data_IF_430624823110
#
_entry.id   IF_430624823110
#
_cell.length_a   1.000
_cell.length_b   1.000
_cell.length_c   1.000
_cell.angle_alpha   90.00
_cell.angle_beta   90.00
_cell.angle_gamma   90.00
#
_symmetry.space_group_name_H-M   'P 1'
#
loop_
_entity.id
_entity.type
_entity.pdbx_description
1 polymer ?
#
# COMPACT_ATOMS: atom_id res chain seq x y z
N UNK A 1 8.24 19.78 -9.00
CA UNK A 1 6.83 19.70 -8.24
C UNK A 1 6.59 20.33 -7.13
N UNK A 2 5.81 21.06 -6.72
CA UNK A 2 5.56 21.44 -4.92
C UNK A 2 4.89 20.41 -4.20
N UNK A 3 4.91 20.47 -3.28
CA UNK A 3 4.62 19.06 -2.46
C UNK A 3 2.66 19.76 -1.90
N UNK A 4 2.23 18.76 -1.77
CA UNK A 4 0.83 19.05 -1.25
C UNK A 4 0.66 18.64 0.59
N UNK A 5 1.40 18.18 1.03
CA UNK A 5 1.85 18.05 2.44
C UNK A 5 3.65 17.69 2.73
N UNK A 6 4.54 18.43 3.48
CA UNK A 6 5.38 17.64 4.17
C UNK A 6 5.83 18.04 5.31
N UNK A 7 6.01 16.89 6.28
CA UNK A 7 6.24 16.88 7.45
C UNK A 7 7.03 15.53 7.90
N UNK A 8 7.90 15.91 8.86
CA UNK A 8 8.47 14.46 8.98
C UNK A 8 9.26 13.52 8.34
N UNK A 9 9.64 13.71 7.15
CA UNK A 9 10.16 12.92 6.16
C UNK A 9 8.58 12.26 5.45
N UNK A 10 7.77 12.58 5.63
CA UNK A 10 6.42 12.42 4.75
C UNK A 10 5.90 13.43 3.67
N UNK A 11 5.73 13.20 2.75
CA UNK A 11 5.72 14.02 1.62
C UNK A 11 4.46 13.01 0.72
N UNK A 12 3.54 14.19 0.35
CA UNK A 12 2.38 14.48 -0.42
C UNK A 12 2.28 14.93 -1.41
N UNK A 13 2.06 14.10 -2.82
CA UNK A 13 1.91 15.30 -4.30
C UNK A 13 0.51 14.70 -4.78
N UNK A 14 -0.85 15.86 -4.88
CA UNK A 14 -1.60 15.99 -5.40
C UNK A 14 -1.55 16.06 -7.04
N UNK A 15 -1.66 14.94 -7.74
CA UNK A 15 -1.92 14.72 -9.27
C UNK A 15 -1.74 13.38 -9.73
N UNK A 16 -1.38 13.48 -11.12
CA UNK A 16 -1.06 11.98 -11.77
C UNK A 16 0.32 11.62 -11.24
N UNK A 17 0.27 10.02 -10.94
CA UNK A 17 1.46 9.48 -10.49
C UNK A 17 2.42 9.46 -11.92
N UNK A 18 1.78 9.15 -13.36
CA UNK A 18 2.65 9.66 -14.46
C UNK A 18 3.49 10.53 -14.34
N UNK A 19 2.84 11.73 -13.87
CA UNK A 19 3.68 12.67 -14.07
C UNK A 19 4.77 13.59 -12.98
N UNK A 20 4.44 12.72 -12.03
CA UNK A 20 5.35 12.81 -10.40
C UNK A 20 6.46 11.93 -11.08
N UNK A 21 6.31 10.59 -10.32
CA UNK A 21 7.38 9.57 -11.07
C UNK A 21 8.60 9.75 -11.52
N UNK A 22 8.46 10.32 -12.79
CA UNK A 22 9.78 10.45 -13.45
C UNK A 22 10.28 11.58 -13.04
N UNK A 23 10.14 12.39 -12.18
CA UNK A 23 11.07 13.55 -11.89
C UNK A 23 11.21 13.03 -9.92
N UNK A 24 11.01 11.78 -9.61
CA UNK A 24 11.77 11.17 -8.51
C UNK A 24 12.29 10.09 -7.97
N UNK A 25 13.78 10.72 -7.41
CA UNK A 25 14.49 9.74 -6.98
C UNK A 25 14.39 8.71 -6.90
N UNK A 26 15.15 7.54 -6.59
CA UNK A 26 15.12 6.25 -6.46
C UNK A 26 14.84 5.79 -5.44
N UNK A 27 13.71 4.50 -4.53
CA UNK A 27 13.30 5.06 -3.34
C UNK A 27 13.82 3.36 -3.20
N UNK A 28 13.60 2.89 -1.55
CA UNK A 28 14.06 1.52 -1.22
C UNK A 28 12.94 0.44 -1.61
N UNK A 29 11.64 1.18 -1.07
CA UNK A 29 10.25 0.38 -1.21
C UNK A 29 8.95 1.18 -2.32
N UNK A 30 8.62 0.30 -2.86
CA UNK A 30 7.00 0.34 -3.56
C UNK A 30 6.10 -0.29 -2.91
N UNK A 31 5.07 0.14 -1.79
CA UNK A 31 3.84 -0.73 -1.40
C UNK A 31 2.93 0.05 -1.64
N UNK A 32 1.97 -0.29 -2.61
CA UNK A 32 1.29 0.05 -3.15
C UNK A 32 -0.46 -0.79 -3.40
N UNK A 33 -1.38 -0.29 -3.93
CA UNK A 33 -2.68 -0.88 -3.72
C UNK A 33 -3.41 -0.20 -4.75
N UNK A 34 -2.69 -0.31 -6.07
CA UNK A 34 -3.71 0.66 -7.37
C UNK A 34 -5.27 0.28 -7.48
N UNK A 35 -6.11 0.69 -8.33
CA UNK A 35 -7.24 0.07 -8.83
C UNK A 35 -7.32 -1.38 -9.59
N UNK A 36 -8.25 -2.11 -9.12
CA UNK A 36 -8.31 -3.84 -10.01
C UNK A 36 -8.45 -3.67 -10.85
N UNK A 37 -9.21 -2.78 -12.06
CA UNK A 37 -10.03 -3.13 -13.16
C UNK A 37 -11.29 -3.74 -12.24
N UNK A 38 -12.21 -3.04 -11.45
CA UNK A 38 -13.61 -4.04 -11.12
C UNK A 38 -14.54 -3.24 -11.04
N UNK A 39 -14.56 -2.00 -12.00
CA UNK A 39 -15.82 -1.03 -11.84
C UNK A 39 -15.96 -0.47 -10.55
N UNK A 40 -14.84 -0.61 -9.98
CA UNK A 40 -15.27 0.65 -9.10
C UNK A 40 -15.56 2.37 -9.13
N UNK A 41 -16.53 2.80 -8.51
CA UNK A 41 -16.78 3.77 -8.73
C UNK A 41 -15.73 5.52 -8.19
N UNK A 42 -14.26 5.64 -8.86
CA UNK A 42 -13.57 6.47 -8.72
C UNK A 42 -14.10 7.73 -9.07
N UNK A 43 -13.97 9.15 -8.65
CA UNK A 43 -14.16 9.77 -9.69
C UNK A 43 -13.14 10.57 -10.59
N UNK A 44 -12.55 10.42 -10.26
CA UNK A 44 -11.38 10.95 -11.64
C UNK A 44 -10.40 9.80 -12.16
N UNK A 45 -10.55 8.65 -11.90
CA UNK A 45 -10.30 7.36 -12.68
C UNK A 45 -11.47 6.27 -12.78
N UNK A 46 -11.24 5.91 -14.10
CA UNK A 46 -12.26 4.73 -14.67
C UNK A 46 -11.60 3.48 -14.35
N UNK A 47 -12.28 2.65 -13.00
CA UNK A 47 -11.56 1.38 -12.57
C UNK A 47 -11.89 0.26 -14.07
N UNK A 48 -11.70 0.28 -15.15
CA UNK A 48 -11.46 -0.71 -16.59
C UNK A 48 -10.56 -1.40 -16.29
N UNK A 49 -11.40 -3.08 -16.58
CA UNK A 49 -9.51 -4.10 -17.06
C UNK A 49 -8.62 -2.78 -18.15
N UNK A 50 -9.45 -1.98 -18.82
CA UNK A 50 -8.42 -1.20 -19.96
C UNK A 50 -7.61 -0.05 -18.79
N UNK A 51 -8.45 0.49 -18.14
CA UNK A 51 -7.49 1.15 -17.52
C UNK A 51 -6.43 0.49 -16.43
N UNK A 52 -6.58 -0.68 -15.94
CA UNK A 52 -5.64 -1.03 -15.00
C UNK A 52 -5.11 -1.53 -16.07
N UNK A 53 -4.67 -1.72 -17.20
CA UNK A 53 -3.82 -2.54 -18.22
C UNK A 53 -2.75 -0.46 -18.30
N UNK A 54 -3.60 0.42 -18.47
CA UNK A 54 -2.35 1.27 -19.06
C UNK A 54 -1.83 1.71 -17.43
N UNK A 55 -2.42 1.14 -16.44
CA UNK A 55 -1.52 1.22 -15.11
C UNK A 55 -0.07 0.38 -14.99
N UNK A 56 -0.60 -0.76 -15.72
CA UNK A 56 0.82 -1.60 -15.62
C UNK A 56 1.55 -1.70 -16.88
N UNK A 57 0.71 -1.01 -18.16
CA UNK A 57 1.65 -0.39 -19.24
C UNK A 57 2.44 0.83 -19.05
N UNK A 58 1.97 1.93 -18.27
CA UNK A 58 2.53 3.19 -18.25
C UNK A 58 3.21 3.85 -16.73
N UNK A 59 2.87 3.49 -15.95
CA UNK A 59 2.95 3.45 -14.85
C UNK A 59 4.06 2.68 -13.84
N UNK A 60 3.60 1.35 -14.03
CA UNK A 60 4.69 0.16 -13.15
C UNK A 60 5.90 0.73 -13.89
N UNK A 61 6.12 0.77 -15.21
CA UNK A 61 8.26 0.45 -16.23
C UNK A 61 8.59 2.27 -15.26
N UNK A 62 7.85 3.05 -14.62
CA UNK A 62 8.29 4.15 -13.82
C UNK A 62 9.06 3.80 -12.56
N UNK A 63 8.13 2.96 -11.95
CA UNK A 63 8.66 2.31 -10.47
C UNK A 63 10.38 2.33 -9.90
N UNK A 64 10.73 3.45 -9.97
CA UNK A 64 12.11 3.08 -9.54
C UNK A 64 12.50 3.32 -8.14
N UNK A 65 12.50 1.59 -7.82
CA UNK A 65 12.41 1.60 -6.12
C UNK A 65 13.37 0.19 -6.76
N UNK A 66 14.34 -0.48 -5.18
CA UNK A 66 15.19 -1.51 -4.71
C UNK A 66 14.17 -2.79 -4.89
N UNK A 67 13.01 -2.27 -4.06
CA UNK A 67 11.97 -3.17 -4.00
C UNK A 67 10.42 -2.92 -4.48
N UNK A 68 9.36 -3.97 -4.86
CA UNK A 68 8.12 -3.33 -5.08
C UNK A 68 7.26 -4.56 -4.69
N UNK A 69 6.27 -3.93 -3.85
CA UNK A 69 5.11 -4.89 -3.21
C UNK A 69 3.99 -4.56 -3.96
N UNK A 70 3.59 -4.93 -4.48
CA UNK A 70 2.19 -4.78 -5.06
C UNK A 70 0.77 -5.50 -4.68
N UNK A 71 -0.21 -4.84 -4.09
CA UNK A 71 -1.51 -5.72 -4.12
C UNK A 71 -2.39 -5.70 -5.27
N UNK A 72 -2.71 -6.20 -6.23
CA UNK A 72 -2.89 -6.05 -7.22
C UNK A 72 -4.96 -6.54 -6.98
N UNK A 73 -5.18 -7.07 -6.42
CA UNK A 73 -6.36 -8.45 -6.14
C UNK A 73 -6.52 -9.00 -6.67
N UNK A 74 -7.42 -9.77 -6.77
CA UNK A 74 -7.30 -11.36 -6.95
C UNK A 74 -7.91 -11.75 -8.27
N UNK A 75 -8.43 -10.89 -9.21
CA UNK A 75 -9.12 -10.73 -10.19
C UNK A 75 -8.28 -10.74 -11.20
N UNK A 76 -7.29 -9.49 -11.16
CA UNK A 76 -6.57 -9.72 -12.49
C UNK A 76 -5.61 -9.07 -12.44
N UNK A 77 -4.80 -10.00 -10.86
CA UNK A 77 -3.25 -9.75 -10.65
C UNK A 77 -2.38 -10.51 -12.61
N UNK A 78 -3.15 -11.35 -12.55
CA UNK A 78 -2.40 -11.95 -14.11
C UNK A 78 -2.14 -10.93 -15.30
N UNK A 79 -2.98 -9.76 -15.23
CA UNK A 79 -2.51 -8.74 -16.16
C UNK A 79 -0.78 -8.05 -15.91
N UNK A 80 -0.33 -8.45 -14.49
CA UNK A 80 0.70 -7.28 -13.92
C UNK A 80 1.80 -7.99 -14.40
N UNK A 81 3.01 -7.95 -14.60
CA UNK A 81 4.29 -8.56 -15.08
C UNK A 81 4.55 -9.82 -14.18
N UNK A 82 5.22 -10.34 -14.49
CA UNK A 82 5.39 -12.00 -13.78
C UNK A 82 6.17 -11.57 -12.66
N UNK A 83 6.20 -11.63 -11.43
CA UNK A 83 6.53 -11.26 -10.04
C UNK A 83 7.55 -12.28 -9.70
N UNK A 84 8.77 -11.59 -8.90
CA UNK A 84 9.92 -12.81 -8.46
C UNK A 84 9.36 -13.41 -7.55
N UNK A 85 8.52 -13.16 -6.85
CA UNK A 85 7.75 -13.87 -5.94
C UNK A 85 6.30 -13.16 -5.44
N UNK A 86 5.45 -14.17 -4.80
CA UNK A 86 4.10 -14.33 -4.10
C UNK A 86 3.76 -14.13 -2.99
N UNK A 87 3.20 -12.86 -1.90
CA UNK A 87 3.08 -13.27 -0.82
C UNK A 87 1.88 -13.40 -0.47
N UNK A 88 0.99 -14.35 -0.18
CA UNK A 88 -0.03 -14.14 0.11
C UNK A 88 -0.47 -12.82 1.99
N UNK A 89 -1.34 -12.24 1.50
CA UNK A 89 -2.35 -11.61 2.65
C UNK A 89 -3.30 -11.86 2.93
N UNK A 90 -3.83 -11.70 4.33
CA UNK A 90 -5.16 -12.00 4.77
C UNK A 90 -5.60 -11.31 5.81
N UNK A 91 -7.00 -10.44 5.84
CA UNK A 91 -7.47 -10.15 6.96
C UNK A 91 -8.57 -10.91 7.66
N UNK A 92 -9.19 -11.30 9.00
CA UNK A 92 -10.40 -11.15 9.17
C UNK A 92 -11.05 -12.17 8.51
N UNK A 93 -12.78 -11.90 8.36
CA UNK A 93 -13.04 -12.84 7.44
C UNK A 93 -13.86 -12.12 6.21
N UNK A 94 -12.96 -10.89 6.17
CA UNK A 94 -13.64 -10.19 5.00
C UNK A 94 -12.89 -10.72 3.42
N UNK A 95 -13.36 -11.34 2.72
CA UNK A 95 -12.82 -11.68 1.81
C UNK A 95 -14.05 -10.94 0.06
N UNK A 96 -12.72 -10.88 -1.14
CA UNK A 96 -13.93 -10.64 -1.97
C UNK A 96 -14.49 -11.82 -2.39
N UNK A 97 -15.92 -11.47 -2.79
CA UNK A 97 -17.16 -12.54 -3.05
C UNK A 97 -16.21 -12.60 -5.00
N UNK A 98 -15.80 -13.98 -4.97
CA UNK A 98 -14.94 -14.97 -6.61
C UNK A 98 -16.08 -15.57 -6.62
N UNK A 99 -16.05 -16.30 -8.00
CA UNK A 99 -16.55 -17.58 -8.80
C UNK A 99 -16.79 -18.57 -7.68
N UNK A 100 -15.62 -19.17 -6.78
CA UNK A 100 -15.79 -20.10 -6.20
C UNK A 100 -15.81 -19.62 -4.39
N UNK A 101 -17.05 -18.92 -4.08
CA UNK A 101 -16.96 -18.31 -3.36
C UNK A 101 -16.05 -16.92 -2.54
N UNK A 102 -16.44 -16.78 -1.38
CA UNK A 102 -15.34 -15.78 -1.12
C UNK A 102 -13.63 -15.97 -0.45
N UNK A 103 -13.21 -15.12 -0.94
CA UNK A 103 -11.88 -15.09 -0.84
C UNK A 103 -11.53 -14.18 0.39
N UNK A 104 -10.58 -15.33 1.33
CA UNK A 104 -10.00 -14.83 2.23
C UNK A 104 -8.41 -13.99 2.50
N UNK A 105 -8.17 -14.45 1.48
CA UNK A 105 -6.73 -13.73 1.16
C UNK A 105 -6.47 -13.27 -0.32
N UNK A 106 -5.66 -12.88 -0.40
CA UNK A 106 -4.96 -12.07 -1.87
C UNK A 106 -3.45 -11.82 -1.80
N UNK A 107 -3.18 -11.75 -2.95
CA UNK A 107 -1.91 -11.53 -3.44
C UNK A 107 -1.53 -10.33 -3.21
N UNK A 108 0.44 -10.60 -2.53
CA UNK A 108 1.16 -9.27 -2.88
C UNK A 108 2.32 -9.85 -3.93
N UNK A 109 2.54 -8.93 -5.16
CA UNK A 109 3.08 -9.39 -5.82
C UNK A 109 4.63 -8.86 -5.53
N UNK A 110 5.41 -9.23 -5.28
CA UNK A 110 7.14 -8.67 -5.42
C UNK A 110 7.57 -9.00 -6.54
N UNK A 111 8.91 -7.89 -6.43
CA UNK A 111 9.95 -7.35 -7.72
C UNK A 111 11.05 -7.00 -7.13
N UNK A 112 12.02 -7.00 -7.63
CA UNK A 112 13.70 -6.98 -7.08
C UNK A 112 14.63 -7.82 -6.27
N UNK A 113 14.75 -6.97 -5.59
CA UNK A 113 16.36 -7.30 -4.69
C UNK A 113 15.52 -8.71 -3.51
N UNK A 114 16.18 -9.85 -3.31
CA UNK A 114 16.22 -10.25 -2.09
C UNK A 114 15.90 -9.59 -0.72
N UNK A 115 15.23 -10.20 0.29
CA UNK A 115 14.88 -10.31 1.41
C UNK A 115 15.95 -10.33 2.38
N UNK A 116 17.24 -10.98 1.82
CA UNK A 116 18.38 -11.40 2.68
C UNK A 116 18.49 -10.90 3.98
N UNK A 117 18.29 -10.94 5.44
CA UNK A 117 18.27 -10.31 6.29
C UNK A 117 16.88 -9.77 6.89
N UNK A 118 16.03 -9.83 6.17
CA UNK A 118 15.00 -9.18 6.71
C UNK A 118 14.10 -10.51 7.22
N UNK A 119 14.63 -11.08 6.73
CA UNK A 119 13.83 -12.72 6.94
C UNK A 119 14.07 -13.26 8.24
N UNK A 120 15.18 -13.22 9.15
CA UNK A 120 15.51 -13.95 10.04
C UNK A 120 15.21 -12.91 11.81
N UNK A 121 14.08 -13.44 12.51
CA UNK A 121 14.39 -13.04 14.01
C UNK A 121 14.96 -14.18 14.63
N UNK A 122 16.05 -14.31 15.29
CA UNK A 122 16.53 -15.10 16.04
C UNK A 122 16.63 -16.66 15.55
N UNK A 123 16.60 -16.93 13.91
CA UNK A 123 17.28 -17.72 12.96
C UNK A 123 16.20 -18.46 12.60
N UNK A 124 14.77 -18.12 13.16
CA UNK A 124 13.80 -18.54 12.43
C UNK A 124 13.66 -17.71 10.72
N UNK A 125 13.20 -18.57 9.83
CA UNK A 125 12.58 -17.83 8.47
C UNK A 125 11.34 -17.63 8.40
N UNK A 126 10.79 -16.09 8.06
CA UNK A 126 9.39 -15.50 8.36
C UNK A 126 9.08 -15.91 6.59
N UNK A 127 8.25 -16.63 7.31
CA UNK A 127 7.19 -16.76 6.18
C UNK A 127 6.79 -15.95 5.45
N UNK A 128 6.03 -15.93 3.70
CA UNK A 128 5.05 -15.22 2.63
C UNK A 128 4.02 -15.08 3.22
N UNK A 129 3.49 -15.67 3.89
CA UNK A 129 2.54 -14.95 4.40
C UNK A 129 1.91 -14.44 5.73
N UNK A 130 1.47 -13.03 4.90
CA UNK A 130 0.66 -12.50 6.39
C UNK A 130 -0.91 -12.36 6.50
N UNK A 131 -0.74 -12.51 7.75
CA UNK A 131 -2.08 -12.48 8.32
C UNK A 131 -2.80 -11.59 9.74
N UNK A 132 -3.63 -10.65 9.93
CA UNK A 132 -3.88 -10.35 10.96
C UNK A 132 -5.56 -10.54 11.35
N UNK A 133 -5.52 -10.94 12.70
CA UNK A 133 -7.02 -11.67 12.97
C UNK A 133 -7.57 -10.26 13.18
N UNK A 134 -8.99 -10.69 12.70
CA UNK A 134 -10.49 -10.05 12.69
C UNK A 134 -11.15 -9.10 13.49
N UNK A 135 -10.42 -9.84 15.45
CA UNK A 135 -11.29 -9.61 16.00
C UNK A 135 -10.61 -8.26 16.68
N UNK A 136 -9.42 -7.67 16.40
CA UNK A 136 -8.54 -6.76 17.09
C UNK A 136 -8.85 -5.03 16.37
N UNK A 137 -9.15 -5.29 15.00
CA UNK A 137 -9.40 -4.06 14.09
C UNK A 137 -10.34 -4.12 13.61
N UNK A 138 -11.40 -4.93 13.42
CA UNK A 138 -12.84 -4.60 13.93
C UNK A 138 -13.25 -3.80 14.56
N UNK A 139 -12.75 -3.80 16.08
CA UNK A 139 -12.78 -2.48 17.38
C UNK A 139 -12.09 -1.27 17.48
N UNK A 140 -11.26 -0.88 16.39
CA UNK A 140 -11.61 0.23 15.96
C UNK A 140 -12.26 1.04 15.71
N UNK A 141 -12.51 1.96 16.52
CA UNK A 141 -13.66 2.92 15.63
C UNK A 141 -13.27 3.01 14.55
N UNK A 142 -13.71 3.28 13.33
CA UNK A 142 -13.50 3.70 11.94
C UNK A 142 -13.50 4.79 12.31
N UNK A 143 -12.43 5.72 12.33
CA UNK A 143 -12.61 7.14 12.87
C UNK A 143 -13.56 7.53 11.58
N UNK A 144 -14.61 8.33 11.64
CA UNK A 144 -15.12 9.27 10.89
C UNK A 144 -14.68 9.91 9.32
N UNK A 145 -13.25 9.76 9.56
CA UNK A 145 -12.33 9.72 8.67
C UNK A 145 -12.07 8.86 7.70
N UNK A 146 -11.47 7.51 8.03
CA UNK A 146 -11.49 5.88 7.63
C UNK A 146 -13.29 5.46 6.44
N UNK A 147 -13.98 6.05 7.69
CA UNK A 147 -15.48 5.92 6.96
C UNK A 147 -15.71 6.61 5.60
N UNK A 148 -14.64 7.72 5.38
CA UNK A 148 -14.91 8.91 3.74
C UNK A 148 -14.18 8.08 2.93
N UNK A 149 -13.23 6.91 3.33
CA UNK A 149 -12.38 6.26 2.53
C UNK A 149 -13.14 4.82 2.07
N UNK A 150 -13.55 4.65 0.90
CA UNK A 150 -14.42 3.06 -0.07
C UNK A 150 -13.76 1.91 0.38
N UNK A 151 -12.28 1.91 0.59
CA UNK A 151 -11.85 0.43 0.74
C UNK A 151 -10.06 0.73 1.59
N UNK A 152 -10.24 1.35 3.05
CA UNK A 152 -8.77 1.42 3.42
C UNK A 152 -8.17 0.07 3.42
N UNK A 153 -7.28 -0.40 3.31
CA UNK A 153 -6.09 -1.86 3.93
C UNK A 153 -5.85 -1.53 4.98
N UNK A 154 -6.15 -2.57 5.98
CA UNK A 154 -6.02 -2.47 7.64
C UNK A 154 -4.49 -2.16 7.70
N UNK A 155 -4.20 -1.38 8.47
CA UNK A 155 -3.12 -0.43 9.01
C UNK A 155 -2.07 -1.64 9.74
N UNK A 156 -2.20 -2.48 10.61
CA UNK A 156 -1.84 -3.58 10.64
C UNK A 156 -0.91 -4.27 9.80
N UNK A 157 -1.91 -4.95 9.19
CA UNK A 157 -1.72 -5.64 7.41
C UNK A 157 -0.32 -5.09 6.69
N UNK A 158 -0.63 -3.36 6.84
CA UNK A 158 0.68 -2.71 5.95
C UNK A 158 1.45 -2.52 6.55
N UNK A 159 1.39 -2.35 7.88
CA UNK A 159 2.55 -2.40 9.06
C UNK A 159 3.69 -3.64 9.22
N UNK A 160 2.94 -4.81 8.75
CA UNK A 160 3.72 -6.32 9.36
C UNK A 160 4.58 -6.25 7.23
N UNK A 161 3.97 -5.60 6.57
CA UNK A 161 4.35 -6.08 5.05
C UNK A 161 5.41 -4.88 4.84
N UNK A 162 5.54 -3.54 5.34
CA UNK A 162 6.80 -2.62 5.79
C UNK A 162 7.50 -3.45 6.26
N UNK A 163 7.09 -3.90 7.35
CA UNK A 163 8.24 -4.34 8.21
C UNK A 163 9.43 -5.84 7.36
N UNK A 164 8.39 -6.13 6.56
CA UNK A 164 8.89 -7.23 5.86
C UNK A 164 9.84 -6.96 5.38
N UNK A 165 9.82 -5.98 4.11
CA UNK A 165 10.66 -5.23 3.10
C UNK A 165 11.27 -4.42 3.54
N UNK A 166 11.17 -3.74 4.16
CA UNK A 166 12.04 -2.45 4.45
C UNK A 166 12.58 -2.32 6.24
N UNK A 167 13.71 -1.03 6.25
CA UNK A 167 14.38 -1.27 6.93
C UNK A 167 13.88 0.65 7.77
N UNK A 168 14.04 0.93 9.24
CA UNK A 168 13.60 2.10 9.87
C UNK A 168 14.31 2.72 9.00
N UNK A 169 14.08 4.40 8.85
CA UNK A 169 15.09 5.35 8.07
C UNK A 169 14.81 5.03 6.26
N UNK A 170 14.62 3.97 5.80
CA UNK A 170 14.13 3.45 4.32
C UNK A 170 12.89 4.82 3.79
N UNK A 171 12.98 4.98 2.42
CA UNK A 171 11.93 5.23 1.78
C UNK A 171 10.97 5.05 1.18
N UNK A 172 9.61 5.11 1.55
CA UNK A 172 8.48 4.18 0.86
C UNK A 172 7.73 5.01 -0.11
N UNK A 173 7.13 4.33 -1.40
CA UNK A 173 6.50 5.72 -2.15
C UNK A 173 5.49 4.44 -2.15
N UNK A 174 4.00 4.99 -2.32
CA UNK A 174 2.77 5.00 -2.87
C UNK A 174 2.12 5.68 -4.14
N UNK A 175 2.08 5.30 -5.15
CA UNK A 175 1.33 6.10 -6.25
C UNK A 175 0.01 5.93 -6.68
N UNK A 176 -0.52 5.35 -5.36
CA UNK A 176 -1.78 5.33 -5.43
C UNK A 176 -2.43 5.18 -3.90
N UNK A 177 -1.83 6.50 -3.77
CA UNK A 177 -2.02 6.14 -2.07
C UNK A 177 -3.09 6.34 -1.04
N UNK A 178 -4.37 6.77 -1.91
CA UNK A 178 -5.82 7.25 -1.01
C UNK A 178 -5.75 7.91 0.06
N UNK A 179 -6.26 7.43 0.81
CA UNK A 179 -6.16 7.71 2.58
C UNK A 179 -4.92 7.61 2.77
N UNK A 180 -3.83 7.19 2.70
CA UNK A 180 -2.62 7.67 3.03
C UNK A 180 -2.22 6.50 4.20
N UNK A 181 -2.67 5.32 4.16
CA UNK A 181 -2.75 3.89 5.20
C UNK A 181 -0.85 3.77 4.82
N UNK A 182 -0.20 3.66 3.82
CA UNK A 182 0.86 3.31 3.44
C UNK A 182 1.74 4.14 4.30
N UNK A 183 1.33 5.62 3.68
CA UNK A 183 2.44 6.68 4.71
C UNK A 183 2.16 6.67 6.28
N UNK A 184 0.55 6.18 6.59
CA UNK A 184 0.54 6.29 8.75
C UNK A 184 1.44 5.21 8.53
N UNK A 185 1.15 4.05 8.40
CA UNK A 185 1.74 2.93 8.34
C UNK A 185 3.93 3.33 8.44
N UNK A 186 4.24 3.88 7.30
CA UNK A 186 5.64 4.02 7.12
C UNK A 186 6.47 4.87 8.53
N UNK A 187 5.52 5.71 8.86
CA UNK A 187 5.23 7.06 9.82
C UNK A 187 5.15 6.08 11.32
N UNK A 188 4.77 5.31 11.38
CA UNK A 188 4.46 4.34 12.59
C UNK A 188 5.41 4.01 13.19
N UNK A 189 6.37 2.96 11.99
CA UNK A 189 7.60 2.16 11.95
C UNK A 189 8.67 3.16 11.67
N UNK A 190 8.84 4.18 11.49
CA UNK A 190 10.08 5.04 11.39
C UNK A 190 10.55 4.98 9.82
N UNK A 191 9.65 5.38 8.97
CA UNK A 191 10.02 5.22 7.34
C UNK A 191 10.09 6.47 6.89
N UNK A 192 10.39 6.87 6.20
CA UNK A 192 10.30 7.86 5.37
C UNK A 192 8.84 7.56 4.50
N UNK A 193 8.24 8.47 3.77
CA UNK A 193 7.34 8.43 2.66
C UNK A 193 6.83 9.35 1.35
N UNK A 194 6.60 8.74 0.42
CA UNK A 194 6.18 10.01 -0.54
C UNK A 194 5.02 9.37 -1.12
N UNK A 195 3.58 9.68 -0.98
CA UNK A 195 2.43 9.83 -1.28
C UNK A 195 2.18 10.40 -2.78
N UNK A 196 1.48 10.00 -3.63
CA UNK A 196 0.98 10.23 -5.35
C UNK A 196 -0.54 9.65 -4.76
N UNK A 197 -1.30 10.93 -4.73
CA UNK A 197 -2.67 10.79 -5.36
C UNK A 197 -3.59 11.48 -6.25
N UNK A 198 -4.43 11.32 -7.16
CA UNK A 198 -5.09 12.32 -8.04
C UNK A 198 -6.29 13.10 -7.87
N UNK A 199 -6.66 12.75 -6.45
CA UNK A 199 -8.27 13.05 -5.94
C UNK A 199 -7.47 14.00 -4.48
N UNK A 200 -7.99 15.15 -4.90
CA UNK A 200 -7.40 16.09 -3.89
C UNK A 200 -8.01 15.95 -2.42
N UNK A 201 -9.02 15.21 -2.08
CA UNK A 201 -9.76 15.03 -1.10
C UNK A 201 -9.41 14.24 -0.17
N UNK A 202 -8.48 13.03 -0.98
CA UNK A 202 -8.22 12.10 -0.13
C UNK A 202 -6.51 12.50 -0.08
N UNK A 203 -6.10 13.21 -0.47
CA UNK A 203 -4.70 14.14 -0.13
C UNK A 203 -4.91 14.66 0.99
N UNK A 204 -6.22 15.52 1.31
CA UNK A 204 -6.57 16.29 2.57
C UNK A 204 -6.87 14.94 3.39
N UNK A 205 -7.27 13.89 3.22
CA UNK A 205 -7.54 12.92 4.54
C UNK A 205 -6.23 12.50 4.75
N UNK A 206 -5.56 11.92 4.03
CA UNK A 206 -3.97 11.69 4.30
C UNK A 206 -3.18 12.26 5.44
N UNK A 207 -3.54 13.87 5.12
CA UNK A 207 -2.54 14.68 5.44
C UNK A 207 -3.09 15.44 7.07
N UNK A 208 -4.88 15.17 7.48
CA UNK A 208 -5.05 15.28 8.15
C UNK A 208 -4.80 13.89 9.58
N UNK A 209 -4.90 12.52 8.79
CA UNK A 209 -4.58 11.27 9.86
C UNK A 209 -3.05 11.48 9.71
N UNK A 210 -1.92 12.55 8.93
CA UNK A 210 -0.53 12.35 9.76
C UNK A 210 -0.25 13.58 10.54
N UNK A 211 -1.29 14.11 10.61
CA UNK A 211 -1.19 15.50 11.54
C UNK A 211 -1.60 14.93 13.10
N UNK A 212 -2.39 13.68 12.92
CA UNK A 212 -2.78 13.04 14.08
C UNK A 212 -1.56 12.15 14.46
N UNK A 213 -1.22 12.87 15.88
CA UNK A 213 0.26 11.90 16.49
C UNK A 213 -0.09 10.05 16.46
N UNK A 214 0.76 9.73 16.69
CA UNK A 214 1.41 8.32 16.22
C UNK A 214 0.51 7.59 17.06
N UNK A 215 -1.06 6.94 17.18
CA UNK A 215 -1.30 6.13 18.64
C UNK A 215 -0.33 4.75 18.27
N UNK A 216 0.24 4.78 20.01
CA UNK A 216 0.73 3.83 20.35
C UNK A 216 0.24 2.27 19.77
N UNK A 217 0.96 1.87 18.60
CA UNK A 217 0.69 0.40 18.08
C UNK A 217 1.04 -0.31 19.34
N UNK A 218 0.09 -0.46 19.67
CA UNK A 218 0.70 -2.46 20.86
C UNK A 218 0.74 -3.15 19.98
N UNK A 219 2.26 -3.03 19.46
CA UNK A 219 2.88 -4.08 18.76
C UNK A 219 2.69 -5.50 19.41
N UNK A 220 1.80 -6.15 20.63
CA UNK A 220 2.29 -7.41 21.26
C UNK A 220 3.02 -8.05 20.66
N UNK A 221 4.03 -8.51 21.45
CA UNK A 221 5.02 -9.43 21.11
C UNK A 221 4.66 -11.00 21.09
#
# INVERSE_FOLDING_TARGET
MKPYYEQDGIVIYHGDCREVLPVLGRVDLVLSDPPYGLQFPYLSYEDSVEGLRSIVDDVFPLLNAERICISPGITNYHLWPRADWICSASWGTTGSYGKCGVSQWFPILFYGKDCEGFGAINGMIKGDAFSVSGGADVGFRRDEIERQHVCPKPLRLWTKILNRFSMAGQTVLDPFMGSGTTLVAAKNVYRKAIGIEIEERYCEIAAKRLAQGALPLDIGA
#
